data_IF_215563668270
#
_entry.id   IF_215563668270
#
_cell.length_a   1.000
_cell.length_b   1.000
_cell.length_c   1.000
_cell.angle_alpha   90.00
_cell.angle_beta   90.00
_cell.angle_gamma   90.00
#
_symmetry.space_group_name_H-M   'P 1'
#
loop_
_entity.id
_entity.type
_entity.pdbx_description
1 polymer ?
#
# COMPACT_ATOMS: atom_id res chain seq x y z
N UNK A 1 -0.47 -26.81 -13.81
CA UNK A 1 -0.60 -28.32 -14.98
C UNK A 1 0.58 -29.07 -15.35
N UNK A 2 1.67 -28.83 -15.12
CA UNK A 2 2.89 -29.62 -14.92
C UNK A 2 3.26 -29.92 -17.09
N UNK A 3 3.09 -28.80 -17.68
CA UNK A 3 3.11 -28.81 -18.95
C UNK A 3 4.80 -28.90 -19.24
N UNK A 4 5.44 -28.83 -18.61
CA UNK A 4 6.79 -29.48 -18.45
C UNK A 4 6.65 -30.56 -19.09
N UNK A 5 6.11 -31.61 -18.30
CA UNK A 5 5.72 -32.91 -19.19
C UNK A 5 5.58 -33.20 -20.43
N UNK A 6 5.26 -32.22 -20.68
CA UNK A 6 4.42 -32.24 -22.39
C UNK A 6 3.30 -33.53 -22.16
N UNK A 7 2.38 -33.31 -21.62
CA UNK A 7 1.25 -33.57 -21.37
C UNK A 7 0.01 -33.21 -22.67
N UNK A 8 -0.73 -33.76 -23.16
CA UNK A 8 -1.55 -33.67 -24.04
C UNK A 8 -2.97 -31.97 -23.68
N UNK A 9 -2.78 -31.35 -24.50
CA UNK A 9 -3.63 -29.44 -24.61
C UNK A 9 -5.11 -29.93 -23.47
N UNK A 10 -6.13 -30.86 -23.55
CA UNK A 10 -7.03 -31.25 -22.78
C UNK A 10 -6.60 -31.72 -21.29
N UNK A 11 -5.26 -32.18 -21.10
CA UNK A 11 -4.44 -32.26 -19.50
C UNK A 11 -4.30 -31.22 -19.01
N UNK A 12 -3.43 -30.29 -20.13
CA UNK A 12 -3.08 -28.79 -19.21
C UNK A 12 -4.15 -28.24 -18.97
N UNK A 13 -5.33 -28.49 -19.69
CA UNK A 13 -6.75 -27.34 -19.57
C UNK A 13 -7.13 -28.16 -18.29
N UNK A 14 -7.45 -29.30 -18.19
CA UNK A 14 -8.46 -29.68 -17.23
C UNK A 14 -7.62 -29.29 -15.99
N UNK A 15 -6.24 -29.82 -15.82
CA UNK A 15 -5.49 -29.64 -14.22
C UNK A 15 -5.33 -28.01 -13.99
N UNK A 16 -5.17 -27.07 -14.92
CA UNK A 16 -5.32 -25.48 -14.67
C UNK A 16 -7.01 -25.16 -14.14
N UNK A 17 -7.56 -25.21 -14.92
CA UNK A 17 -9.71 -25.63 -14.34
C UNK A 17 -9.85 -26.06 -13.25
N UNK A 18 -8.96 -27.16 -13.00
CA UNK A 18 -9.55 -27.86 -11.27
C UNK A 18 -8.80 -27.28 -10.13
N UNK A 19 -7.44 -26.79 -10.63
CA UNK A 19 -6.79 -26.19 -9.70
C UNK A 19 -6.53 -24.42 -9.08
N UNK A 20 -7.16 -24.20 -10.24
CA UNK A 20 -7.44 -22.61 -10.35
C UNK A 20 -8.14 -21.79 -8.84
N UNK A 21 -8.09 -21.64 -8.00
CA UNK A 21 -9.28 -20.65 -6.99
C UNK A 21 -8.36 -19.30 -7.30
N UNK A 22 -9.71 -18.28 -6.29
CA UNK A 22 -9.04 -16.76 -5.85
C UNK A 22 -7.74 -16.49 -5.18
N UNK A 23 -6.75 -16.13 -6.67
CA UNK A 23 -5.58 -15.38 -6.23
C UNK A 23 -4.74 -16.42 -6.65
N UNK A 24 -5.47 -17.59 -7.37
CA UNK A 24 -3.75 -18.51 -7.90
C UNK A 24 -2.98 -17.76 -8.84
N UNK A 25 -1.57 -18.02 -8.91
CA UNK A 25 -0.83 -17.77 -9.84
C UNK A 25 -0.62 -19.21 -10.61
N UNK A 26 -0.85 -19.41 -11.94
CA UNK A 26 -0.56 -20.44 -12.44
C UNK A 26 0.77 -20.44 -13.49
N UNK A 27 1.40 -21.36 -13.44
CA UNK A 27 3.00 -21.60 -14.15
C UNK A 27 2.81 -22.43 -15.46
N UNK A 28 2.77 -21.81 -16.75
CA UNK A 28 3.22 -22.81 -17.74
C UNK A 28 4.08 -22.10 -18.71
N UNK A 29 4.14 -22.85 -19.79
CA UNK A 29 5.44 -22.73 -20.62
C UNK A 29 4.98 -22.47 -22.13
N UNK A 30 5.03 -21.34 -22.18
CA UNK A 30 4.21 -20.92 -24.08
C UNK A 30 5.45 -21.94 -25.26
N UNK A 31 6.82 -21.88 -24.62
CA UNK A 31 7.06 -23.00 -25.75
C UNK A 31 7.24 -24.35 -25.92
N UNK A 32 5.83 -24.76 -25.60
CA UNK A 32 5.40 -26.00 -25.68
C UNK A 32 4.01 -25.74 -26.27
N UNK A 33 4.00 -26.61 -27.71
CA UNK A 33 3.01 -26.79 -28.27
C UNK A 33 1.22 -27.40 -27.74
N UNK A 34 1.56 -28.03 -26.98
CA UNK A 34 0.31 -28.24 -26.41
C UNK A 34 -0.29 -27.39 -24.81
N UNK A 35 0.27 -26.62 -24.47
CA UNK A 35 0.05 -25.60 -23.79
C UNK A 35 -0.23 -24.54 -24.17
N UNK A 36 0.37 -23.84 -25.71
CA UNK A 36 -0.30 -23.14 -26.65
C UNK A 36 -1.66 -23.06 -27.03
N UNK A 37 -1.76 -24.78 -27.41
CA UNK A 37 -3.19 -25.41 -28.05
C UNK A 37 -4.74 -25.72 -26.84
N UNK A 38 -3.80 -25.27 -25.62
CA UNK A 38 -4.51 -25.63 -23.98
C UNK A 38 -5.11 -24.32 -24.09
N UNK A 39 -4.15 -22.84 -23.87
CA UNK A 39 -4.60 -21.48 -23.70
C UNK A 39 -5.86 -21.36 -24.07
N UNK A 40 -6.51 -20.90 -25.12
CA UNK A 40 -7.56 -20.02 -25.49
C UNK A 40 -8.98 -20.57 -24.80
N UNK A 41 -9.11 -22.10 -24.76
CA UNK A 41 -10.19 -22.79 -24.07
C UNK A 41 -10.09 -23.00 -22.84
N UNK A 42 -8.56 -22.49 -22.18
CA UNK A 42 -8.64 -22.94 -20.78
C UNK A 42 -9.14 -20.97 -20.23
N UNK A 43 -8.33 -19.95 -21.06
CA UNK A 43 -8.97 -18.66 -20.33
C UNK A 43 -10.51 -18.58 -20.69
N UNK A 44 -11.17 -18.90 -21.91
CA UNK A 44 -12.70 -18.68 -21.92
C UNK A 44 -13.04 -19.71 -20.61
N UNK A 45 -12.76 -20.78 -19.89
CA UNK A 45 -13.37 -21.49 -19.35
C UNK A 45 -13.33 -20.58 -17.91
N UNK A 46 -12.23 -20.18 -17.53
CA UNK A 46 -12.07 -19.32 -16.34
C UNK A 46 -12.60 -18.07 -16.54
N UNK A 47 -13.05 -17.22 -17.68
CA UNK A 47 -13.25 -16.00 -17.28
C UNK A 47 -15.26 -16.27 -17.57
N UNK A 48 -15.28 -17.84 -18.14
CA UNK A 48 -16.71 -17.77 -17.48
C UNK A 48 -17.31 -18.53 -16.38
N UNK A 49 -16.30 -18.83 -15.49
CA UNK A 49 -15.84 -19.27 -13.72
C UNK A 49 -16.05 -18.03 -12.98
N UNK A 50 -16.17 -16.22 -13.85
CA UNK A 50 -15.49 -15.05 -12.96
C UNK A 50 -14.26 -14.90 -12.99
N UNK A 51 -13.30 -15.43 -12.95
CA UNK A 51 -12.20 -14.74 -12.80
C UNK A 51 -11.59 -13.55 -13.52
N UNK A 52 -10.68 -12.71 -12.65
CA UNK A 52 -10.43 -11.47 -13.54
C UNK A 52 -8.93 -11.98 -13.90
N UNK A 53 -8.25 -12.08 -15.18
CA UNK A 53 -6.86 -12.35 -15.42
C UNK A 53 -6.04 -10.76 -14.98
N UNK A 54 -4.86 -10.72 -14.17
CA UNK A 54 -3.88 -9.56 -13.87
C UNK A 54 -2.72 -10.31 -13.78
N UNK A 55 -1.88 -9.23 -14.02
CA UNK A 55 -0.35 -9.52 -13.77
C UNK A 55 0.15 -9.77 -12.09
N UNK A 56 1.00 -10.19 -12.04
CA UNK A 56 1.44 -10.59 -10.40
C UNK A 56 1.46 -8.96 -9.37
N UNK A 57 1.93 -8.17 -10.37
CA UNK A 57 1.94 -6.98 -9.30
C UNK A 57 0.49 -6.51 -9.26
N UNK A 58 -0.49 -6.53 -10.18
CA UNK A 58 -1.97 -6.31 -9.53
C UNK A 58 -1.90 -6.98 -8.39
N UNK A 59 -2.30 -8.43 -8.69
CA UNK A 59 -2.11 -9.62 -7.68
C UNK A 59 -1.96 -9.00 -5.85
N UNK A 60 -0.75 -8.76 -6.19
CA UNK A 60 -0.01 -8.43 -4.82
C UNK A 60 -1.07 -6.95 -4.25
N UNK A 61 -0.70 -6.26 -5.09
CA UNK A 61 -1.69 -4.46 -4.89
C UNK A 61 -2.83 -4.94 -4.39
N UNK A 62 -3.69 -5.95 -5.11
CA UNK A 62 -5.04 -6.37 -4.20
C UNK A 62 -5.40 -7.24 -2.61
N UNK A 63 -3.85 -7.87 -2.86
CA UNK A 63 -4.03 -8.90 -1.68
C UNK A 63 -3.35 -7.82 -0.67
N UNK A 64 -2.36 -6.88 -0.35
CA UNK A 64 -2.18 -5.96 0.27
C UNK A 64 -3.91 -4.99 1.12
N UNK A 65 -3.78 -4.83 2.39
CA UNK A 65 -5.06 -4.16 2.44
C UNK A 65 -4.28 -3.00 2.32
N UNK A 66 -5.79 -1.89 1.46
CA UNK A 66 -4.77 -0.56 1.29
C UNK A 66 -4.84 0.19 2.43
N UNK A 67 -3.97 0.91 3.46
CA UNK A 67 -4.05 1.24 4.72
C UNK A 67 -5.02 2.93 4.55
N UNK A 68 -5.96 2.68 4.57
CA UNK A 68 -6.79 4.03 4.13
C UNK A 68 -5.70 5.29 5.07
N UNK A 69 -5.65 6.52 4.02
CA UNK A 69 -5.05 7.51 4.07
C UNK A 69 -5.58 7.70 5.52
N UNK A 70 -4.66 8.15 6.42
CA UNK A 70 -4.73 8.55 7.70
C UNK A 70 -5.61 10.27 7.16
N UNK A 71 -6.62 9.84 8.17
CA UNK A 71 -7.44 10.90 8.09
C UNK A 71 -6.57 12.36 8.03
N UNK A 72 -7.06 13.47 7.45
CA UNK A 72 -6.19 14.87 7.65
C UNK A 72 -6.47 14.98 8.96
N UNK A 73 -5.30 14.51 9.96
CA UNK A 73 -5.39 15.28 11.00
C UNK A 73 -5.02 16.90 10.93
N UNK A 74 -5.69 17.73 11.01
CA UNK A 74 -5.79 19.03 11.33
C UNK A 74 -4.70 19.32 12.23
N UNK A 75 -3.34 20.16 10.79
CA UNK A 75 -1.77 20.03 11.14
C UNK A 75 -1.72 20.71 12.60
N UNK A 76 -1.25 20.13 13.63
CA UNK A 76 -1.21 20.87 14.90
C UNK A 76 0.21 21.53 14.33
N UNK A 77 0.38 23.49 14.15
CA UNK A 77 1.12 24.09 13.94
C UNK A 77 0.89 24.57 14.97
N UNK A 78 1.47 24.80 15.56
CA UNK A 78 2.22 25.22 17.13
C UNK A 78 2.14 27.00 16.77
N UNK A 79 0.68 27.06 17.59
CA UNK A 79 0.90 29.07 17.79
C UNK A 79 1.74 29.42 18.55
N UNK A 80 2.74 30.25 17.75
CA UNK A 80 3.88 31.02 18.29
C UNK A 80 3.21 31.66 19.51
N UNK A 81 3.80 31.78 20.28
CA UNK A 81 4.03 33.05 21.64
C UNK A 81 3.69 35.03 21.21
N UNK A 82 2.91 35.48 21.07
CA UNK A 82 2.37 36.72 20.57
C UNK A 82 3.55 37.42 21.66
N UNK A 83 4.43 38.05 21.32
CA UNK A 83 5.01 39.24 21.56
C UNK A 83 4.31 40.00 22.90
N UNK A 84 5.45 39.82 24.23
CA UNK A 84 5.51 40.89 25.15
C UNK A 84 5.24 42.41 24.91
N UNK A 85 3.95 43.03 24.90
CA UNK A 85 4.56 44.23 24.89
C UNK A 85 4.85 45.15 25.74
N UNK A 86 6.10 46.17 25.61
CA UNK A 86 7.05 46.55 26.69
C UNK A 86 5.79 48.10 27.21
N UNK A 87 5.38 47.94 28.25
CA UNK A 87 4.68 48.88 28.96
C UNK A 87 5.64 50.43 29.30
N UNK A 88 5.05 51.69 28.56
CA UNK A 88 5.43 52.43 29.19
C UNK A 88 5.66 53.62 30.84
N UNK A 89 6.20 53.62 31.55
CA UNK A 89 6.84 54.32 32.05
C UNK A 89 7.71 54.60 33.53
N UNK A 90 8.54 55.54 33.59
CA UNK A 90 9.49 55.64 34.93
C UNK A 90 8.87 56.34 35.83
N UNK A 91 8.62 56.46 37.13
CA UNK A 91 8.79 56.99 38.20
C UNK A 91 9.81 56.55 39.71
N UNK A 92 10.38 57.33 40.29
CA UNK A 92 11.38 57.03 41.00
C UNK A 92 13.00 56.68 40.99
N UNK A 93 13.74 57.81 41.23
CA UNK A 93 14.60 57.26 42.68
C UNK A 93 14.73 58.95 43.65
N UNK A 94 15.87 58.47 44.78
CA UNK A 94 16.29 57.82 45.28
C UNK A 94 16.08 57.54 46.58
N UNK A 95 16.37 56.73 47.46
CA UNK A 95 16.88 56.71 48.94
C UNK A 95 17.75 55.33 49.48
N UNK A 96 18.72 55.71 49.23
CA UNK A 96 19.70 54.40 49.68
C UNK A 96 20.81 55.43 50.71
N UNK A 97 19.96 55.20 52.08
CA UNK A 97 20.87 55.84 53.23
C UNK A 97 21.94 54.42 53.80
N UNK A 98 23.73 54.42 53.60
CA UNK A 98 24.63 53.88 54.37
C UNK A 98 24.66 53.41 55.66
N UNK A 99 24.71 52.89 56.24
CA UNK A 99 25.42 52.43 57.59
C UNK A 99 25.37 53.63 58.93
N UNK A 100 24.90 52.71 60.27
CA UNK A 100 26.00 53.95 61.35
C UNK A 100 27.34 52.76 61.34
N UNK A 101 28.43 54.16 62.09
CA UNK A 101 29.25 53.50 62.22
C UNK A 101 29.96 54.02 63.40
N UNK A 102 29.81 53.88 64.58
CA UNK A 102 30.93 54.53 65.29
C UNK A 102 30.50 53.24 66.68
#
# INVERSE_FOLDING_TARGET
>A
PYDWKRPGPAVVRSRIIKETQPGSIVLSHDIHPGTIEAMPSTLDALAAKGFKFVTVSELIRMAVPQRAPASPQPAATTSVPATIAPSPSPSAPPSRKLSPGS
#
